data_IF_326649113186
#
_entry.id   IF_326649113186
#
_cell.length_a   1.000
_cell.length_b   1.000
_cell.length_c   1.000
_cell.angle_alpha   90.00
_cell.angle_beta   90.00
_cell.angle_gamma   90.00
#
_symmetry.space_group_name_H-M   'P 1'
#
loop_
_entity.id
_entity.type
_entity.pdbx_description
1 polymer ?
#
# COMPACT_ATOMS: atom_id res chain seq x y z
N UNK A 1 -80.92 56.26 -48.30
CA UNK A 1 -81.74 55.82 -47.11
C UNK A 1 -80.60 54.23 -46.97
N UNK A 2 -79.72 53.84 -45.76
CA UNK A 2 -79.23 53.09 -45.53
C UNK A 2 -79.86 51.95 -44.83
N UNK A 3 -80.46 51.12 -45.11
CA UNK A 3 -80.63 50.13 -44.08
C UNK A 3 -79.75 49.02 -43.42
N UNK A 4 -79.64 49.38 -42.03
CA UNK A 4 -79.22 48.39 -41.42
C UNK A 4 -79.83 47.00 -41.01
N UNK A 5 -79.59 45.78 -41.27
CA UNK A 5 -79.64 44.85 -40.81
C UNK A 5 -79.52 44.47 -38.99
N UNK A 6 -80.33 44.02 -38.04
CA UNK A 6 -80.05 43.94 -36.84
C UNK A 6 -79.67 42.52 -37.00
N UNK A 7 -78.33 42.47 -36.35
CA UNK A 7 -77.44 41.56 -35.97
C UNK A 7 -78.53 40.38 -34.80
N UNK A 8 -78.17 39.12 -35.00
CA UNK A 8 -78.78 38.17 -34.27
C UNK A 8 -77.45 37.21 -33.81
N UNK A 9 -77.39 37.19 -32.12
CA UNK A 9 -76.23 36.22 -31.73
C UNK A 9 -76.61 34.92 -31.91
N UNK A 10 -76.22 34.39 -32.84
CA UNK A 10 -76.24 32.64 -32.93
C UNK A 10 -75.32 32.51 -31.66
N UNK A 11 -75.89 31.72 -30.80
CA UNK A 11 -75.24 31.16 -30.31
C UNK A 11 -74.42 29.65 -30.53
N UNK A 12 -72.80 29.14 -30.05
CA UNK A 12 -72.26 28.27 -30.54
C UNK A 12 -73.17 27.06 -30.16
N UNK A 13 -73.15 25.64 -31.10
CA UNK A 13 -73.58 24.60 -30.06
C UNK A 13 -73.30 23.73 -29.08
N UNK A 14 -73.61 24.08 -27.78
CA UNK A 14 -73.26 23.61 -26.26
C UNK A 14 -72.89 22.04 -26.16
N UNK A 15 -73.56 21.66 -27.27
CA UNK A 15 -73.81 20.23 -27.17
C UNK A 15 -72.30 19.25 -27.13
N UNK A 16 -71.24 19.63 -28.25
CA UNK A 16 -70.27 19.37 -28.15
C UNK A 16 -69.16 19.53 -27.41
N UNK A 17 -69.36 20.89 -26.38
CA UNK A 17 -68.40 21.57 -25.44
C UNK A 17 -68.63 20.70 -23.95
N UNK A 18 -70.01 20.21 -23.77
CA UNK A 18 -70.41 18.77 -22.91
C UNK A 18 -69.73 17.95 -23.15
N UNK A 19 -69.73 17.27 -24.30
CA UNK A 19 -68.67 15.84 -24.36
C UNK A 19 -67.71 15.92 -24.25
N UNK A 20 -66.73 17.18 -24.53
CA UNK A 20 -65.72 17.39 -24.46
C UNK A 20 -64.96 17.57 -22.70
N UNK A 21 -65.97 18.42 -22.06
CA UNK A 21 -65.97 18.57 -20.59
C UNK A 21 -66.23 17.03 -19.82
N UNK A 22 -67.03 16.26 -20.27
CA UNK A 22 -67.26 14.89 -19.59
C UNK A 22 -65.70 14.33 -19.95
N UNK A 23 -65.61 14.06 -20.78
CA UNK A 23 -64.25 13.19 -20.73
C UNK A 23 -62.85 13.67 -20.36
N UNK A 24 -62.73 15.04 -20.22
CA UNK A 24 -62.05 15.66 -19.29
C UNK A 24 -61.85 15.21 -17.77
N UNK A 25 -63.07 15.30 -17.31
CA UNK A 25 -63.70 14.39 -16.25
C UNK A 25 -63.35 13.67 -16.42
N UNK A 26 -63.45 12.65 -17.11
CA UNK A 26 -63.31 10.92 -16.75
C UNK A 26 -61.48 10.56 -16.61
N UNK A 27 -60.90 11.49 -17.53
CA UNK A 27 -59.45 11.77 -17.38
C UNK A 27 -59.00 12.46 -16.60
N UNK A 28 -59.73 13.04 -15.97
CA UNK A 28 -58.75 13.46 -14.25
C UNK A 28 -59.66 12.78 -13.13
N UNK A 29 -60.33 11.93 -13.38
CA UNK A 29 -60.43 11.15 -12.79
C UNK A 29 -59.57 9.82 -12.18
N UNK A 30 -59.16 9.56 -13.76
CA UNK A 30 -58.51 8.56 -13.72
C UNK A 30 -56.49 8.70 -13.65
N UNK A 31 -56.41 9.98 -13.58
CA UNK A 31 -55.18 10.99 -13.21
C UNK A 31 -54.94 10.78 -11.70
N UNK A 32 -56.17 11.10 -11.14
CA UNK A 32 -56.26 11.18 -9.27
C UNK A 32 -56.25 9.90 -8.67
N UNK A 33 -57.34 8.84 -9.55
CA UNK A 33 -57.03 7.40 -8.97
C UNK A 33 -55.29 6.35 -9.37
N UNK A 34 -54.69 7.18 -10.46
CA UNK A 34 -53.24 6.82 -11.06
C UNK A 34 -52.53 7.26 -9.47
N UNK A 35 -52.71 8.41 -8.86
CA UNK A 35 -52.09 9.41 -7.87
C UNK A 35 -52.50 8.98 -6.24
N UNK A 36 -52.99 8.24 -6.58
CA UNK A 36 -53.71 7.52 -5.30
C UNK A 36 -53.26 6.12 -4.91
N UNK A 37 -53.03 5.61 -6.11
CA UNK A 37 -52.23 4.14 -6.03
C UNK A 37 -51.04 4.62 -6.03
N UNK A 38 -50.14 5.41 -6.30
CA UNK A 38 -48.57 5.51 -6.49
C UNK A 38 -48.30 5.88 -5.03
N UNK A 39 -48.78 6.75 -4.31
CA UNK A 39 -49.12 7.26 -3.03
C UNK A 39 -49.11 6.38 -1.90
N UNK A 40 -50.30 5.43 -2.41
CA UNK A 40 -50.32 3.97 -1.16
C UNK A 40 -48.91 2.78 -1.66
N UNK A 41 -47.91 3.42 -2.92
CA UNK A 41 -46.54 2.07 -2.77
C UNK A 41 -45.66 3.19 -2.57
N UNK A 42 -45.74 4.32 -2.62
CA UNK A 42 -44.52 5.34 -2.04
C UNK A 42 -44.70 4.67 -0.04
N UNK A 43 -46.10 4.90 0.41
CA UNK A 43 -45.60 4.35 1.93
C UNK A 43 -45.50 3.16 2.17
N UNK A 44 -45.82 2.23 1.63
CA UNK A 44 -45.52 0.88 1.42
C UNK A 44 -43.59 0.72 1.41
N UNK A 45 -43.31 1.44 0.36
CA UNK A 45 -42.04 1.18 0.21
C UNK A 45 -40.96 2.44 1.65
N UNK A 46 -41.84 3.40 1.79
CA UNK A 46 -41.08 3.86 3.57
C UNK A 46 -41.37 3.17 4.47
N UNK A 47 -42.28 2.25 4.45
CA UNK A 47 -42.24 1.28 5.49
C UNK A 47 -41.04 -0.17 5.60
N UNK A 48 -41.20 -0.25 3.98
CA UNK A 48 -39.85 -1.49 3.99
C UNK A 48 -38.49 -0.61 4.47
N UNK A 49 -38.26 0.62 4.17
CA UNK A 49 -37.05 1.82 4.51
C UNK A 49 -36.87 1.78 6.22
N UNK A 50 -38.31 1.97 6.66
CA UNK A 50 -37.90 2.13 7.74
C UNK A 50 -37.82 0.81 8.81
N UNK A 51 -37.83 -0.64 7.86
CA UNK A 51 -37.70 -1.70 8.40
C UNK A 51 -36.36 -1.78 8.15
N UNK A 52 -35.82 -1.83 7.07
CA UNK A 52 -34.23 -2.24 6.67
C UNK A 52 -33.39 -1.41 7.17
N UNK A 53 -33.47 -0.03 7.29
CA UNK A 53 -32.10 0.84 7.33
C UNK A 53 -31.60 0.30 9.23
N UNK A 54 -32.52 0.07 10.34
CA UNK A 54 -32.12 -0.47 11.39
C UNK A 54 -31.29 -1.57 11.41
N UNK A 55 -31.91 -2.51 10.34
CA UNK A 55 -30.87 -3.64 10.20
C UNK A 55 -29.67 -3.62 9.29
N UNK A 56 -29.85 -2.66 8.44
CA UNK A 56 -28.52 -2.52 8.00
C UNK A 56 -27.04 -1.72 8.90
N UNK A 57 -27.80 -1.22 9.57
CA UNK A 57 -26.99 -0.03 10.51
C UNK A 57 -26.59 -0.93 11.10
N UNK A 58 -27.18 -1.47 11.62
CA UNK A 58 -26.98 -2.49 12.83
C UNK A 58 -25.50 -3.80 12.10
N UNK A 59 -25.74 -3.78 10.96
CA UNK A 59 -24.36 -4.81 10.27
C UNK A 59 -23.78 -3.97 9.65
N UNK A 60 -23.89 -2.48 9.12
CA UNK A 60 -22.45 -1.64 9.02
C UNK A 60 -21.25 -1.43 10.50
N UNK A 61 -22.20 -1.74 11.57
CA UNK A 61 -21.51 -1.13 12.91
C UNK A 61 -20.51 -2.60 13.80
N UNK A 62 -21.28 -3.59 13.02
CA UNK A 62 -20.53 -4.90 13.23
C UNK A 62 -19.19 -5.07 12.15
N UNK A 63 -20.07 -5.02 11.00
CA UNK A 63 -18.27 -4.75 10.08
C UNK A 63 -17.29 -4.04 10.52
N UNK A 64 -18.20 -2.43 10.80
CA UNK A 64 -16.92 -1.60 11.13
C UNK A 64 -15.97 -2.01 12.60
N UNK A 65 -16.57 -3.18 13.97
CA UNK A 65 -16.20 -3.34 14.88
C UNK A 65 -15.06 -4.53 14.16
N UNK A 66 -15.13 -5.17 13.62
CA UNK A 66 -14.98 -6.43 13.16
C UNK A 66 -13.55 -5.94 11.99
N UNK A 67 -13.36 -4.45 11.30
CA UNK A 67 -12.67 -3.70 10.12
C UNK A 67 -11.68 -3.34 11.21
N UNK A 68 -12.03 -3.05 12.39
CA UNK A 68 -11.46 -2.08 13.40
C UNK A 68 -10.42 -2.89 14.30
N UNK A 69 -11.00 -4.31 14.67
CA UNK A 69 -10.45 -5.17 15.07
C UNK A 69 -8.67 -5.57 14.27
N UNK A 70 -9.32 -5.74 13.10
CA UNK A 70 -8.05 -6.63 11.67
C UNK A 70 -6.99 -5.26 11.67
N UNK A 71 -7.51 -3.82 12.17
CA UNK A 71 -7.05 -3.00 11.85
C UNK A 71 -5.86 -2.88 13.12
N UNK A 72 -6.32 -2.82 14.34
CA UNK A 72 -5.58 -2.85 15.35
C UNK A 72 -4.51 -3.96 15.69
N UNK A 73 -4.90 -5.27 15.40
CA UNK A 73 -4.07 -6.16 15.32
C UNK A 73 -3.31 -6.27 14.49
N UNK A 74 -2.77 -5.48 13.45
CA UNK A 74 -1.65 -5.14 12.23
C UNK A 74 -2.04 -6.10 11.32
N UNK A 75 -3.47 -6.95 11.04
CA UNK A 75 -3.62 -7.89 9.90
C UNK A 75 -3.97 -7.33 8.85
N UNK A 76 -4.86 -5.73 8.79
CA UNK A 76 -4.79 -5.14 7.38
C UNK A 76 -3.54 -4.58 7.05
N UNK A 77 -2.69 -4.34 7.74
CA UNK A 77 -0.99 -3.60 7.25
C UNK A 77 -0.28 -5.12 6.86
N UNK A 78 -0.18 -6.34 7.47
CA UNK A 78 0.21 -7.02 6.71
C UNK A 78 -0.47 -7.73 5.49
N UNK A 79 -1.67 -7.83 5.18
CA UNK A 79 -2.41 -8.12 4.16
C UNK A 79 -1.86 -6.98 3.01
N UNK A 80 -1.87 -6.03 3.50
CA UNK A 80 -1.49 -4.94 2.23
C UNK A 80 -0.30 -4.86 1.79
N UNK A 81 0.63 -4.92 2.52
CA UNK A 81 2.21 -5.00 2.48
C UNK A 81 1.97 -6.72 1.74
N UNK A 82 1.70 -7.64 2.12
CA UNK A 82 1.39 -8.94 1.46
C UNK A 82 0.76 -8.85 -0.25
N UNK A 83 0.01 -8.22 -0.33
CA UNK A 83 -0.70 -7.58 -1.26
C UNK A 83 0.10 -7.14 -2.69
N UNK A 84 1.25 -5.88 -2.10
CA UNK A 84 1.63 -5.33 -2.13
C UNK A 84 3.05 -6.17 -2.74
N UNK A 85 3.94 -6.72 -1.93
CA UNK A 85 4.79 -7.36 -2.49
C UNK A 85 4.20 -8.76 -3.22
N UNK A 86 3.47 -9.13 -3.03
CA UNK A 86 2.71 -10.08 -4.73
C UNK A 86 2.31 -9.57 -5.24
N UNK A 87 1.97 -8.09 -5.83
CA UNK A 87 1.40 -7.81 -7.24
C UNK A 87 3.08 -6.98 -7.27
N UNK A 88 3.97 -6.80 -7.06
CA UNK A 88 5.77 -6.77 -7.35
C UNK A 88 6.33 -8.48 -7.74
N UNK A 89 5.94 -8.87 -7.41
CA UNK A 89 6.76 -10.39 -7.80
C UNK A 89 5.51 -10.70 -9.06
N UNK A 90 4.25 -10.67 -8.92
CA UNK A 90 3.64 -11.06 -9.69
C UNK A 90 3.37 -10.33 -11.37
N UNK A 91 4.36 -8.80 -11.11
CA UNK A 91 5.00 -7.81 -12.26
C UNK A 91 5.70 -8.47 -12.86
N UNK A 92 6.60 -9.17 -12.36
CA UNK A 92 8.13 -9.38 -12.34
C UNK A 92 8.32 -11.31 -12.28
N UNK A 93 7.45 -12.08 -12.12
CA UNK A 93 7.88 -13.54 -12.11
C UNK A 93 6.72 -13.72 -12.83
N UNK A 94 7.05 -14.79 -13.51
CA UNK A 94 5.90 -15.78 -14.57
C UNK A 94 5.59 -16.80 -13.90
N UNK A 95 3.63 -16.80 -14.44
CA UNK A 95 2.90 -17.84 -13.08
C UNK A 95 3.38 -18.70 -12.66
N UNK A 96 4.23 -19.52 -13.42
CA UNK A 96 4.34 -20.97 -13.10
C UNK A 96 5.90 -21.20 -12.16
N UNK A 97 6.23 -19.92 -12.10
CA UNK A 97 7.44 -19.63 -10.98
C UNK A 97 6.70 -18.94 -9.52
N UNK A 98 5.78 -18.69 -9.76
CA UNK A 98 4.80 -18.44 -8.62
C UNK A 98 4.20 -19.87 -8.01
N UNK A 99 4.15 -20.15 -8.89
CA UNK A 99 3.42 -22.02 -8.29
C UNK A 99 4.42 -22.79 -8.02
N UNK A 100 5.61 -22.89 -8.14
CA UNK A 100 6.61 -23.56 -7.84
C UNK A 100 7.08 -22.75 -6.69
N UNK A 101 7.59 -21.74 -6.65
CA UNK A 101 7.48 -20.79 -5.52
C UNK A 101 6.65 -21.45 -4.16
N UNK A 102 4.97 -21.38 -4.26
CA UNK A 102 3.80 -22.00 -3.71
C UNK A 102 3.97 -23.23 -2.60
N UNK A 103 4.65 -24.31 -3.77
CA UNK A 103 5.41 -25.58 -3.98
C UNK A 103 5.99 -25.49 -2.85
N UNK A 104 7.05 -24.92 -2.67
CA UNK A 104 8.32 -24.68 -1.94
C UNK A 104 8.14 -24.11 -0.49
N UNK A 105 7.32 -22.83 -0.99
CA UNK A 105 6.82 -21.98 0.76
C UNK A 105 6.82 -22.85 2.11
N UNK A 106 6.18 -23.72 1.63
CA UNK A 106 5.52 -24.28 2.85
C UNK A 106 6.98 -25.33 3.56
N UNK A 107 7.85 -25.85 3.00
CA UNK A 107 8.77 -26.57 3.77
C UNK A 107 9.70 -25.38 3.68
N UNK A 108 10.15 -24.59 3.20
CA UNK A 108 11.22 -23.02 3.88
C UNK A 108 10.41 -23.04 5.05
N UNK A 109 9.09 -22.65 5.11
CA UNK A 109 8.50 -21.57 6.28
C UNK A 109 8.73 -23.15 7.30
N UNK A 110 8.19 -24.51 7.25
CA UNK A 110 8.43 -24.82 8.26
C UNK A 110 10.00 -25.19 8.68
N UNK A 111 10.70 -25.07 7.75
CA UNK A 111 12.55 -24.92 8.10
C UNK A 111 12.67 -24.06 9.12
N UNK A 112 12.56 -22.76 8.48
CA UNK A 112 12.48 -21.54 9.64
C UNK A 112 11.91 -22.02 11.24
N UNK A 113 10.46 -22.45 10.84
CA UNK A 113 10.05 -22.41 12.26
C UNK A 113 10.39 -23.77 12.62
N UNK A 114 11.05 -24.41 12.43
CA UNK A 114 11.98 -25.28 13.46
C UNK A 114 13.28 -24.91 13.46
N UNK A 115 14.00 -24.34 12.86
CA UNK A 115 14.72 -23.57 13.36
C UNK A 115 14.81 -22.36 14.64
N UNK A 116 13.91 -21.57 14.83
CA UNK A 116 13.18 -21.07 15.48
C UNK A 116 12.46 -21.49 16.22
N UNK A 117 12.47 -22.88 16.86
CA UNK A 117 11.90 -23.35 17.58
C UNK A 117 11.97 -23.19 19.02
N UNK A 118 11.19 -23.27 19.94
CA UNK A 118 11.71 -23.13 21.23
C UNK A 118 12.77 -24.41 22.04
N UNK A 119 12.85 -25.25 21.36
CA UNK A 119 14.22 -26.18 21.17
C UNK A 119 15.46 -25.78 20.84
N UNK A 120 15.58 -24.81 20.04
CA UNK A 120 16.67 -24.87 19.75
C UNK A 120 16.64 -22.89 19.75
N UNK A 121 16.29 -22.19 20.63
CA UNK A 121 16.20 -21.04 21.14
C UNK A 121 16.83 -21.99 22.61
N UNK A 122 15.92 -22.69 23.30
CA UNK A 122 16.77 -23.25 24.83
C UNK A 122 18.26 -23.85 24.58
N UNK A 123 18.62 -24.74 23.41
CA UNK A 123 20.18 -25.05 23.46
C UNK A 123 20.76 -23.77 22.58
N UNK A 124 20.57 -22.36 22.16
CA UNK A 124 21.37 -21.47 22.41
C UNK A 124 21.42 -20.73 23.34
N UNK A 125 20.63 -20.55 24.30
CA UNK A 125 20.70 -19.70 25.38
C UNK A 125 21.35 -20.70 26.59
N UNK A 126 20.96 -22.40 26.14
CA UNK A 126 22.80 -22.84 27.59
C UNK A 126 23.93 -22.82 26.96
N UNK A 127 24.08 -22.87 25.84
CA UNK A 127 25.29 -22.28 24.38
C UNK A 127 25.90 -21.49 24.96
N UNK A 128 25.06 -19.96 24.66
CA UNK A 128 25.41 -18.89 25.72
C UNK A 128 25.98 -18.52 27.05
N UNK A 129 25.21 -19.48 27.70
CA UNK A 129 25.42 -19.62 28.80
C UNK A 129 26.45 -20.22 29.30
N UNK A 130 26.83 -21.35 28.47
CA UNK A 130 28.06 -22.39 29.03
C UNK A 130 29.72 -21.60 28.47
N UNK A 131 29.25 -20.71 27.65
CA UNK A 131 30.44 -19.70 26.85
C UNK A 131 30.72 -18.43 27.88
N UNK A 132 29.91 -18.02 28.44
CA UNK A 132 29.45 -16.58 29.51
C UNK A 132 30.34 -17.39 30.98
N UNK A 133 30.11 -18.44 31.22
CA UNK A 133 30.54 -19.38 32.21
C UNK A 133 32.43 -19.52 32.21
N UNK A 134 32.63 -20.07 30.60
CA UNK A 134 33.73 -20.53 30.01
C UNK A 134 34.87 -19.12 29.94
N UNK A 135 33.97 -17.68 29.96
CA UNK A 135 34.80 -16.29 30.16
C UNK A 135 35.13 -16.19 31.67
N UNK A 136 34.49 -16.17 32.43
CA UNK A 136 34.48 -16.01 33.60
C UNK A 136 35.60 -16.83 34.68
N UNK A 137 35.61 -18.43 34.31
CA UNK A 137 35.85 -19.24 35.12
C UNK A 137 37.66 -19.52 34.40
N UNK A 138 38.19 -20.18 35.43
CA UNK A 138 39.47 -20.96 34.96
C UNK A 138 39.72 -22.18 34.39
N UNK A 139 40.18 -22.31 33.46
CA UNK A 139 40.54 -23.46 32.70
C UNK A 139 40.57 -24.74 33.47
N UNK A 140 39.61 -25.68 33.44
CA UNK A 140 40.31 -26.90 34.10
C UNK A 140 41.22 -27.62 33.56
N UNK A 141 41.74 -28.32 34.46
CA UNK A 141 43.27 -28.95 34.23
C UNK A 141 43.08 -30.38 33.38
N UNK A 142 44.12 -30.19 32.67
CA UNK A 142 44.25 -31.96 31.62
C UNK A 142 43.79 -32.68 32.01
N UNK A 143 43.85 -33.49 33.60
CA UNK A 143 42.95 -34.53 34.10
C UNK A 143 41.74 -34.40 34.37
N UNK A 144 41.28 -33.34 34.68
CA UNK A 144 39.95 -32.50 35.14
C UNK A 144 38.76 -32.81 33.69
N UNK A 145 39.67 -32.63 32.24
CA UNK A 145 39.33 -32.55 31.13
C UNK A 145 38.94 -33.49 30.77
N UNK A 146 40.35 -34.63 30.98
CA UNK A 146 39.51 -36.32 30.38
C UNK A 146 38.87 -37.03 31.22
N UNK A 147 38.49 -36.62 32.82
CA UNK A 147 37.21 -37.11 33.26
C UNK A 147 35.80 -36.62 32.84
N UNK A 148 35.75 -35.46 32.43
CA UNK A 148 34.90 -34.68 32.27
C UNK A 148 34.16 -35.67 30.79
N UNK A 149 35.23 -35.99 30.16
CA UNK A 149 35.17 -36.62 28.60
C UNK A 149 34.04 -38.07 28.93
N UNK A 150 34.70 -38.94 30.24
CA UNK A 150 33.76 -39.68 30.29
C UNK A 150 32.52 -39.86 31.27
N UNK A 151 31.99 -38.69 31.14
CA UNK A 151 31.13 -38.12 31.69
C UNK A 151 29.13 -39.01 31.02
N UNK A 152 28.53 -39.37 31.11
CA UNK A 152 27.16 -39.79 30.08
C UNK A 152 26.62 -39.02 29.75
N UNK A 153 26.29 -37.67 29.92
CA UNK A 153 26.47 -36.70 29.11
C UNK A 153 27.18 -35.84 28.15
N UNK A 154 28.07 -36.00 28.69
CA UNK A 154 29.04 -35.17 27.44
C UNK A 154 29.35 -36.56 26.62
N UNK A 155 29.56 -37.54 26.88
CA UNK A 155 29.59 -38.82 26.04
C UNK A 155 28.32 -38.37 24.84
N UNK A 156 26.94 -38.25 25.75
CA UNK A 156 25.92 -37.95 24.40
C UNK A 156 26.36 -36.67 23.62
N UNK A 157 26.18 -36.12 24.15
CA UNK A 157 26.59 -34.77 23.23
C UNK A 157 27.70 -34.65 22.16
N UNK A 158 28.74 -35.22 22.23
CA UNK A 158 29.53 -35.88 21.44
C UNK A 158 29.65 -36.50 20.56
N UNK A 159 28.86 -37.42 20.70
CA UNK A 159 27.88 -38.67 20.07
C UNK A 159 27.26 -37.34 18.75
N UNK A 160 26.50 -36.60 19.32
CA UNK A 160 25.52 -36.34 18.33
C UNK A 160 25.93 -34.93 17.26
N UNK A 161 27.53 -34.75 17.89
CA UNK A 161 28.40 -33.77 17.38
C UNK A 161 28.91 -34.42 16.27
N UNK A 162 29.21 -35.96 16.42
CA UNK A 162 29.86 -36.52 15.28
C UNK A 162 28.63 -37.02 14.44
N UNK A 163 27.58 -36.96 14.63
CA UNK A 163 26.49 -37.79 13.85
C UNK A 163 26.25 -36.33 13.08
N UNK A 164 25.96 -35.14 13.80
CA UNK A 164 25.91 -33.75 12.82
C UNK A 164 27.05 -33.94 11.94
N UNK A 165 28.38 -34.02 11.99
CA UNK A 165 29.70 -33.51 11.24
C UNK A 165 29.04 -34.99 10.00
N UNK A 166 28.90 -36.07 10.72
CA UNK A 166 28.65 -37.25 9.71
C UNK A 166 27.21 -36.86 8.58
N UNK A 167 26.35 -36.77 8.91
CA UNK A 167 25.73 -36.14 8.17
C UNK A 167 25.60 -34.72 7.21
N UNK A 168 26.58 -34.43 7.85
CA UNK A 168 27.21 -32.85 6.94
C UNK A 168 28.07 -33.51 5.85
N UNK A 169 29.10 -34.45 6.44
CA UNK A 169 29.73 -35.41 5.11
C UNK A 169 29.31 -35.85 4.03
N UNK A 170 28.29 -36.97 4.42
CA UNK A 170 27.27 -37.64 3.54
C UNK A 170 26.43 -36.82 2.48
N UNK A 171 26.01 -35.48 3.26
CA UNK A 171 25.63 -34.46 1.69
C UNK A 171 26.32 -33.79 0.82
N UNK A 172 27.24 -33.96 0.87
CA UNK A 172 29.07 -33.39 0.26
C UNK A 172 29.28 -34.28 -0.89
N UNK A 173 28.19 -34.45 -2.25
CA UNK A 173 28.42 -35.11 -3.25
C UNK A 173 29.20 -34.25 -4.22
N UNK A 174 30.46 -34.60 -4.56
CA UNK A 174 31.86 -33.83 -5.28
C UNK A 174 30.87 -33.06 -6.49
N UNK A 175 30.67 -31.53 -6.29
CA UNK A 175 30.71 -30.90 -7.31
C UNK A 175 31.05 -31.04 -8.28
N UNK A 176 30.95 -31.57 -9.85
CA UNK A 176 31.55 -31.97 -11.35
C UNK A 176 32.36 -30.81 -11.28
N UNK A 177 33.73 -30.68 -10.68
CA UNK A 177 34.78 -29.28 -11.59
C UNK A 177 34.59 -29.69 -13.25
N UNK A 178 34.20 -28.63 -13.82
CA UNK A 178 34.79 -28.75 -15.08
C UNK A 178 35.93 -28.79 -15.67
N UNK A 179 36.55 -29.75 -15.52
CA UNK A 179 38.02 -29.82 -16.31
C UNK A 179 38.02 -29.51 -17.87
N UNK A 180 37.92 -27.84 -18.02
CA UNK A 180 38.26 -27.36 -19.54
C UNK A 180 38.94 -25.99 -19.05
N UNK A 181 39.70 -25.96 -18.03
CA UNK A 181 40.08 -24.89 -17.79
C UNK A 181 41.40 -24.56 -17.83
N UNK A 182 42.29 -24.82 -19.12
CA UNK A 182 43.69 -24.66 -19.57
C UNK A 182 44.06 -23.23 -19.68
N UNK A 183 44.19 -22.62 -18.48
CA UNK A 183 44.86 -21.32 -18.51
C UNK A 183 46.13 -21.61 -18.88
N UNK A 184 46.89 -20.75 -20.33
CA UNK A 184 47.68 -20.25 -20.52
C UNK A 184 48.99 -20.41 -20.01
N UNK A 185 49.64 -20.74 -18.86
CA UNK A 185 50.95 -19.86 -18.11
C UNK A 185 51.56 -19.12 -18.90
N UNK A 186 51.41 -17.92 -18.86
CA UNK A 186 52.43 -16.63 -19.33
C UNK A 186 53.65 -17.03 -18.27
N UNK A 187 54.28 -16.83 -18.84
CA UNK A 187 55.93 -16.96 -18.18
C UNK A 187 56.06 -15.70 -17.33
N UNK A 188 56.21 -16.18 -15.82
CA UNK A 188 56.70 -14.85 -15.17
C UNK A 188 57.89 -14.16 -15.36
N UNK A 189 58.05 -12.73 -16.10
CA UNK A 189 59.11 -12.16 -15.75
C UNK A 189 58.89 -11.27 -14.40
N UNK A 190 60.07 -11.52 -14.16
CA UNK A 190 60.93 -10.69 -12.88
C UNK A 190 60.25 -9.77 -12.72
N UNK A 191 59.77 -9.16 -11.53
CA UNK A 191 59.81 -7.78 -11.74
C UNK A 191 60.88 -7.58 -10.31
N UNK A 192 61.24 -6.15 -11.09
CA UNK A 192 62.25 -5.29 -10.42
C UNK A 192 61.90 -4.70 -9.34
N UNK A 193 62.36 -4.38 -8.10
CA UNK A 193 62.79 -3.82 -6.87
C UNK A 193 61.66 -3.16 -6.75
N UNK A 194 60.67 -2.86 -6.07
CA UNK A 194 59.62 -1.39 -6.12
C UNK A 194 60.48 -0.73 -4.22
N UNK A 195 60.48 0.53 -3.95
CA UNK A 195 61.00 1.29 -3.23
C UNK A 195 60.04 1.05 -1.44
N UNK A 196 60.53 0.96 -0.08
CA UNK A 196 59.99 0.73 0.69
C UNK A 196 59.27 1.91 1.04
N UNK A 197 57.64 1.36 1.78
CA UNK A 197 56.81 1.93 1.83
C UNK A 197 56.38 2.49 2.75
N UNK A 198 56.23 3.95 3.19
CA UNK A 198 56.29 4.87 4.18
C UNK A 198 54.93 4.21 5.30
N UNK A 199 55.25 4.24 6.58
CA UNK A 199 54.04 3.60 7.51
C UNK A 199 53.19 4.49 7.47
N UNK A 200 51.55 4.74 7.85
CA UNK A 200 51.14 5.21 8.35
C UNK A 200 50.89 5.49 9.69
N UNK A 201 50.68 7.11 10.28
CA UNK A 201 50.79 7.18 11.84
C UNK A 201 49.31 7.27 11.63
N UNK A 202 49.01 7.03 13.20
CA UNK A 202 47.64 6.91 13.85
C UNK A 202 47.24 8.36 13.89
N UNK A 203 46.31 8.83 14.18
CA UNK A 203 45.23 9.84 14.63
C UNK A 203 44.05 10.28 13.92
N UNK A 204 42.35 10.04 14.31
CA UNK A 204 41.79 10.15 15.55
C UNK A 204 40.22 10.20 14.89
N UNK A 205 39.73 9.56 16.37
CA UNK A 205 38.13 8.89 16.54
C UNK A 205 37.70 10.33 16.16
N UNK A 206 36.85 10.92 15.90
CA UNK A 206 35.41 11.64 16.39
C UNK A 206 34.49 11.60 15.66
N UNK A 207 33.22 11.13 16.13
CA UNK A 207 31.76 11.04 16.58
C UNK A 207 31.47 10.77 15.08
N UNK A 208 30.68 9.66 15.45
CA UNK A 208 29.00 9.48 14.37
C UNK A 208 28.00 11.05 14.98
N UNK A 209 26.98 10.95 14.13
CA UNK A 209 25.89 10.72 14.73
C UNK A 209 25.00 10.02 13.62
N UNK A 210 24.09 8.74 14.97
CA UNK A 210 23.27 8.47 14.16
C UNK A 210 21.95 9.01 14.27
N UNK A 211 20.96 9.35 12.94
CA UNK A 211 19.68 9.25 12.67
C UNK A 211 18.87 9.59 11.35
N UNK A 212 18.16 8.33 10.93
CA UNK A 212 17.62 8.43 9.46
C UNK A 212 17.29 9.26 8.85
N UNK A 213 18.08 10.16 7.49
CA UNK A 213 17.25 10.65 6.77
C UNK A 213 17.30 9.56 5.41
N UNK A 214 16.14 9.69 4.81
CA UNK A 214 15.98 9.18 3.51
C UNK A 214 16.46 9.72 2.57
N UNK A 215 16.93 8.73 1.88
CA UNK A 215 17.77 9.06 0.27
C UNK A 215 17.22 10.05 -0.57
N UNK A 216 17.39 11.48 -0.58
CA UNK A 216 16.56 12.24 -1.51
C UNK A 216 15.99 11.99 -2.61
N UNK A 217 15.09 11.57 -3.22
CA UNK A 217 14.94 10.77 -4.57
C UNK A 217 14.28 12.60 -5.23
N UNK A 218 15.32 13.16 -6.29
CA UNK A 218 16.03 14.34 -6.36
C UNK A 218 14.94 14.12 -8.12
N UNK A 219 14.05 14.88 -8.77
CA UNK A 219 13.24 15.01 -9.93
C UNK A 219 13.43 16.03 -10.50
N UNK A 220 14.29 16.28 -11.67
CA UNK A 220 15.07 16.58 -12.77
C UNK A 220 13.57 17.69 -13.72
N UNK A 221 13.24 19.01 -13.51
CA UNK A 221 12.10 19.27 -14.22
C UNK A 221 12.83 20.88 -14.67
N UNK A 222 12.54 20.69 -16.66
CA UNK A 222 13.10 21.77 -16.56
C UNK A 222 14.24 22.10 -16.91
N UNK A 223 15.33 21.97 -16.22
CA UNK A 223 16.64 21.77 -15.59
C UNK A 223 16.89 22.28 -14.57
N UNK A 224 15.95 22.20 -13.88
CA UNK A 224 15.50 22.33 -12.12
C UNK A 224 15.78 21.05 -11.19
N UNK A 225 16.49 20.78 -10.68
CA UNK A 225 16.53 19.57 -9.39
C UNK A 225 15.64 19.89 -8.54
N UNK A 226 14.92 19.00 -8.17
CA UNK A 226 13.63 19.45 -7.04
C UNK A 226 13.51 18.34 -6.05
N UNK A 227 14.06 18.66 -5.11
CA UNK A 227 14.07 17.70 -4.09
C UNK A 227 12.81 16.96 -3.36
N UNK A 228 12.88 15.48 -3.14
CA UNK A 228 11.51 15.04 -3.01
C UNK A 228 11.25 14.10 -1.91
N UNK A 229 10.58 13.88 -1.32
CA UNK A 229 10.79 12.82 -0.03
C UNK A 229 10.34 11.49 -0.51
N UNK A 230 10.57 10.17 0.41
CA UNK A 230 10.42 9.46 0.10
C UNK A 230 8.83 8.46 -0.85
N UNK A 231 8.33 9.32 -0.15
CA UNK A 231 6.94 8.80 -0.17
C UNK A 231 6.49 9.69 -1.73
N UNK A 232 7.04 10.69 -2.65
CA UNK A 232 7.51 11.08 -3.65
C UNK A 232 6.80 12.67 -3.45
N UNK A 233 6.30 13.48 -2.32
CA UNK A 233 6.06 14.61 -1.86
C UNK A 233 7.32 15.59 -2.36
N UNK A 234 7.02 17.05 -2.49
CA UNK A 234 7.69 18.11 -2.65
C UNK A 234 8.43 18.31 -1.10
N UNK A 235 9.49 18.48 -1.05
CA UNK A 235 10.54 18.86 0.37
C UNK A 235 9.91 20.44 0.65
N UNK A 236 10.19 21.37 -0.79
CA UNK A 236 9.44 22.63 -0.27
C UNK A 236 8.14 23.01 -1.89
N UNK A 237 6.95 22.97 -0.85
CA UNK A 237 5.84 23.91 -1.43
C UNK A 237 6.51 25.16 -2.41
N UNK A 238 6.87 25.91 -2.52
CA UNK A 238 7.55 26.69 -3.32
C UNK A 238 8.27 26.64 -4.16
N UNK A 239 8.99 25.68 -4.59
CA UNK A 239 9.69 24.94 -5.75
C UNK A 239 8.35 24.30 -6.92
N UNK A 240 7.40 24.68 -6.07
CA UNK A 240 6.37 23.91 -7.07
C UNK A 240 5.85 25.06 -7.92
N UNK A 241 6.12 24.46 -9.64
CA UNK A 241 5.48 25.11 -11.02
C UNK A 241 4.33 24.30 -11.37
N UNK A 242 3.95 24.74 -12.70
CA UNK A 242 3.21 23.88 -13.76
C UNK A 242 4.32 22.84 -14.14
N UNK A 243 4.98 23.14 -14.32
CA UNK A 243 5.96 21.94 -15.20
C UNK A 243 6.44 21.08 -14.32
N UNK A 244 6.63 21.40 -12.77
CA UNK A 244 6.50 20.16 -11.71
C UNK A 244 5.36 19.72 -11.02
N UNK A 245 3.99 20.22 -11.47
CA UNK A 245 3.36 18.99 -11.32
C UNK A 245 3.09 18.46 -12.57
N UNK A 246 3.36 18.64 -13.83
CA UNK A 246 3.15 17.75 -14.81
C UNK A 246 4.25 16.60 -14.36
N UNK A 247 5.35 16.66 -14.29
CA UNK A 247 6.32 15.75 -13.72
C UNK A 247 5.93 14.83 -12.45
N UNK A 248 5.47 15.72 -11.29
CA UNK A 248 4.89 14.76 -10.33
C UNK A 248 3.70 13.71 -10.67
N UNK A 249 3.26 14.47 -11.72
CA UNK A 249 1.97 13.50 -12.30
C UNK A 249 2.28 12.18 -13.33
N UNK A 250 3.06 12.51 -13.96
CA UNK A 250 3.87 11.54 -14.52
C UNK A 250 4.67 10.55 -13.69
N UNK A 251 5.33 10.74 -12.77
CA UNK A 251 5.84 9.92 -11.91
C UNK A 251 4.80 9.44 -10.85
N UNK A 252 3.80 9.89 -10.84
CA UNK A 252 2.95 9.39 -9.98
C UNK A 252 1.57 7.88 -11.05
N UNK A 253 2.15 8.11 -12.31
CA UNK A 253 1.18 7.12 -12.71
C UNK A 253 0.04 7.97 -13.61
N UNK A 254 -0.27 9.45 -13.35
CA UNK A 254 -1.59 9.78 -14.10
C UNK A 254 -0.73 10.42 -15.65
N UNK A 255 -2.12 10.11 -16.30
CA UNK A 255 -1.61 10.59 -17.67
C UNK A 255 -1.59 11.98 -17.43
N UNK A 256 -1.72 12.53 -18.94
CA UNK A 256 -1.61 14.28 -19.32
C UNK A 256 -2.44 14.91 -18.39
N UNK A 257 -2.43 15.71 -17.65
CA UNK A 257 -3.28 16.28 -16.84
C UNK A 257 -4.02 17.49 -17.77
N UNK A 258 -5.09 16.94 -17.46
CA UNK A 258 -6.75 17.63 -18.07
C UNK A 258 -6.96 18.75 -17.12
N UNK A 259 -8.06 19.45 -17.85
CA UNK A 259 -8.62 20.90 -17.35
C UNK A 259 -9.12 20.34 -16.04
N UNK A 260 -9.84 19.27 -15.65
CA UNK A 260 -10.82 18.62 -14.75
C UNK A 260 -9.11 18.47 -13.67
N UNK A 261 -8.37 18.22 -13.99
CA UNK A 261 -7.05 17.55 -13.09
C UNK A 261 -6.29 18.87 -12.26
N UNK A 262 -6.49 19.85 -13.48
CA UNK A 262 -6.20 21.04 -12.95
C UNK A 262 -6.89 22.05 -12.05
N UNK A 263 -8.28 22.40 -12.13
CA UNK A 263 -9.19 22.85 -11.31
C UNK A 263 -8.71 22.16 -9.72
N UNK A 264 -8.59 20.90 -9.83
CA UNK A 264 -8.29 20.22 -8.54
C UNK A 264 -7.39 20.41 -7.45
N UNK A 265 -6.20 20.51 -9.03
CA UNK A 265 -4.72 21.03 -8.58
C UNK A 265 -4.82 22.47 -7.71
N UNK A 266 -5.50 23.43 -8.48
CA UNK A 266 -5.07 24.84 -8.18
C UNK A 266 -6.40 24.97 -7.16
N UNK A 267 -7.42 24.03 -6.53
CA UNK A 267 -8.18 23.78 -5.74
C UNK A 267 -7.02 23.79 -4.23
N UNK A 268 -6.69 22.68 -4.44
CA UNK A 268 -5.66 22.36 -3.31
C UNK A 268 -4.88 23.72 -2.84
N UNK A 269 -4.06 23.82 -4.16
CA UNK A 269 -3.02 25.60 -3.41
C UNK A 269 -3.69 26.53 -3.12
N UNK A 270 -5.00 26.78 -3.77
CA UNK A 270 -5.44 27.86 -2.94
C UNK A 270 -6.17 27.42 -1.42
N UNK A 271 -6.61 26.14 -1.17
CA UNK A 271 -7.71 25.77 0.34
C UNK A 271 -5.68 25.57 1.23
N UNK A 272 -4.93 25.18 0.99
CA UNK A 272 -3.63 25.05 1.29
C UNK A 272 -3.41 26.42 2.03
N UNK A 273 -2.73 27.47 0.73
CA UNK A 273 -2.99 29.00 1.40
C UNK A 273 -3.61 29.16 2.27
N UNK A 274 -4.89 28.96 2.26
CA UNK A 274 -6.16 29.43 3.89
C UNK A 274 -6.06 28.82 5.16
N UNK A 275 -5.85 27.25 4.75
CA UNK A 275 -5.96 26.58 6.30
C UNK A 275 -4.91 26.54 6.52
N UNK A 276 -3.52 26.58 5.83
CA UNK A 276 -2.09 26.08 6.51
C UNK A 276 -2.00 24.58 5.88
N UNK A 277 -3.10 23.57 5.63
CA UNK A 277 -3.08 21.99 5.38
C UNK A 277 -3.36 22.03 4.02
N UNK A 278 -2.98 20.55 3.81
CA UNK A 278 -4.16 20.20 2.21
C UNK A 278 -5.28 19.45 2.63
N UNK A 279 -6.18 20.22 1.49
CA UNK A 279 -7.66 19.64 1.65
C UNK A 279 -8.16 18.12 1.65
N UNK A 280 -8.20 17.27 2.91
CA UNK A 280 -9.26 15.84 2.12
C UNK A 280 -10.03 15.48 0.97
N UNK A 281 -10.30 14.49 1.06
CA UNK A 281 -11.20 14.34 -0.26
C UNK A 281 -12.39 14.99 0.01
N UNK A 282 -12.92 14.70 1.15
CA UNK A 282 -14.40 15.34 1.44
C UNK A 282 -14.28 16.43 1.34
N UNK A 283 -13.61 17.47 1.47
CA UNK A 283 -13.44 18.56 1.39
C UNK A 283 -13.27 19.33 -0.45
N UNK A 284 -12.57 18.70 -1.14
CA UNK A 284 -12.83 19.00 -2.28
C UNK A 284 -13.76 18.23 -3.23
N UNK A 285 -14.40 17.45 -3.13
CA UNK A 285 -15.31 17.13 -3.33
C UNK A 285 -16.81 17.91 -2.89
N UNK A 286 -16.66 18.72 -2.11
CA UNK A 286 -17.59 19.39 -1.40
C UNK A 286 -17.99 20.76 -1.76
N UNK A 287 -16.53 21.31 -2.25
CA UNK A 287 -16.55 22.61 -2.50
C UNK A 287 -16.34 23.19 -3.93
N UNK A 288 -15.83 21.98 -4.77
CA UNK A 288 -16.03 21.97 -6.47
C UNK A 288 -17.03 20.87 -7.14
N UNK A 289 -17.89 20.62 -6.03
CA UNK A 289 -18.96 19.76 -6.56
C UNK A 289 -18.79 18.94 -7.42
N UNK A 290 -17.13 18.31 -7.51
CA UNK A 290 -17.57 16.80 -8.22
C UNK A 290 -17.51 15.41 -7.24
N UNK A 291 -18.15 14.70 -7.96
CA UNK A 291 -19.19 13.18 -7.25
C UNK A 291 -17.71 12.44 -6.89
N UNK A 292 -17.11 11.92 -5.42
CA UNK A 292 -16.12 10.87 -5.07
C UNK A 292 -16.04 10.09 -6.27
N UNK A 293 -16.35 9.09 -6.48
CA UNK A 293 -16.45 8.80 -8.14
C UNK A 293 -15.84 9.14 -9.42
N UNK A 294 -15.95 10.75 -9.42
CA UNK A 294 -15.30 11.28 -10.46
C UNK A 294 -13.68 11.42 -9.75
N UNK A 295 -13.43 11.89 -8.35
CA UNK A 295 -11.99 11.82 -7.76
C UNK A 295 -11.37 11.07 -8.02
N UNK A 296 -11.93 9.45 -8.31
CA UNK A 296 -11.02 8.66 -8.44
C UNK A 296 -10.38 7.78 -9.80
N UNK A 297 -11.55 8.25 -10.86
CA UNK A 297 -11.62 8.39 -12.22
C UNK A 297 -9.85 9.27 -12.69
N UNK A 298 -10.17 10.72 -11.68
CA UNK A 298 -9.26 11.37 -12.07
C UNK A 298 -7.30 11.32 -11.43
N UNK A 299 -7.72 10.88 -10.42
CA UNK A 299 -6.46 10.41 -9.57
C UNK A 299 -6.22 9.37 -8.59
N UNK A 300 -6.40 7.96 -9.34
CA UNK A 300 -6.57 6.58 -9.17
C UNK A 300 -5.38 6.32 -8.22
N UNK A 301 -6.15 5.00 -7.10
CA UNK A 301 -5.43 5.38 -5.80
C UNK A 301 -4.92 6.18 -4.39
N UNK A 302 -6.06 6.58 -4.58
CA UNK A 302 -5.99 7.57 -3.14
C UNK A 302 -6.00 9.15 -3.19
N UNK A 303 -7.12 9.32 -4.04
CA UNK A 303 -7.22 10.66 -4.72
C UNK A 303 -7.27 12.18 -4.02
N UNK A 304 -7.19 11.82 -2.98
CA UNK A 304 -6.88 13.10 -2.07
C UNK A 304 -5.44 13.55 -1.62
N UNK A 305 -4.56 12.63 -1.44
CA UNK A 305 -3.38 12.11 -1.06
C UNK A 305 -2.48 11.95 -2.64
N UNK A 306 -2.63 11.96 -3.47
CA UNK A 306 -2.75 12.17 -4.88
C UNK A 306 -2.54 13.80 -5.10
N UNK A 307 -3.56 13.65 -5.44
CA UNK A 307 -4.27 15.84 -5.85
C UNK A 307 -2.87 16.61 -4.96
N UNK A 308 -3.27 15.96 -3.80
CA UNK A 308 -1.90 16.59 -2.59
C UNK A 308 -0.07 16.77 -3.07
N UNK A 309 -0.19 16.20 -3.63
CA UNK A 309 1.45 15.37 -3.93
C UNK A 309 1.94 15.95 -5.27
N UNK A 310 0.81 15.95 -6.42
CA UNK A 310 0.64 16.65 -7.37
C UNK A 310 0.54 18.16 -7.09
N UNK A 311 -0.49 18.64 -6.07
CA UNK A 311 -0.13 20.15 -6.04
C UNK A 311 0.94 20.75 -4.90
N UNK A 312 1.91 19.74 -5.29
CA UNK A 312 3.39 20.23 -4.61
C UNK A 312 3.29 20.89 -2.80
N UNK A 313 1.86 19.95 -2.35
CA UNK A 313 1.51 20.16 -0.78
C UNK A 313 2.18 19.18 -0.14
N UNK A 314 2.36 19.62 1.27
CA UNK A 314 3.26 18.50 2.29
C UNK A 314 2.38 17.30 2.50
N UNK A 315 2.53 16.54 2.75
CA UNK A 315 1.80 15.00 3.22
C UNK A 315 1.05 15.65 4.27
N UNK A 316 -0.39 15.60 3.48
CA UNK A 316 -1.42 15.60 4.88
C UNK A 316 -1.40 14.44 5.79
N UNK A 317 -1.76 14.94 6.79
CA UNK A 317 -2.08 14.32 8.08
C UNK A 317 -2.78 13.48 7.88
N UNK A 318 -2.63 11.98 8.03
CA UNK A 318 -3.49 11.07 7.90
C UNK A 318 -4.46 11.01 9.33
N UNK A 319 -5.57 11.30 9.40
CA UNK A 319 -6.87 10.73 10.15
C UNK A 319 -7.60 10.05 9.14
N UNK A 320 -7.29 8.66 9.02
CA UNK A 320 -8.24 7.93 8.64
C UNK A 320 -8.50 7.12 9.54
#
# INVERSE_FOLDING_TARGET
MNETTPWTPTNPPTEGVNDELERLHEKLDRLMNAVAILDRRRDELEDIVRDVMPAANGAVRVATHHLWELEQDGTLDLAREAASALGVAASTIDPDDLRALGAGAGRALHTVRTLTGPEVAAVSERTVAALQKARTGKPPGLFSLLWRLRRPHVRRGMWATLEILEGLGEGAHPVPVHADDRVPRARVGRPAAAPPRAAPRPAAVSGAPVAGAPTPTALDVAGRTVALDPDGFLNDPADWDRDVAVALAEAAGIGPLTDEHWNVLDFCRRDAGQSGAAPGLRRITKELDIPPADMYRLFPKGPGTLAARIAGLYKPKSCV
#
